data_IF_599415497861
#
_entry.id   IF_599415497861
#
_cell.length_a   1.000
_cell.length_b   1.000
_cell.length_c   1.000
_cell.angle_alpha   90.00
_cell.angle_beta   90.00
_cell.angle_gamma   90.00
#
_symmetry.space_group_name_H-M   'P 1'
#
loop_
_entity.id
_entity.type
_entity.pdbx_description
1 polymer ?
#
# COMPACT_ATOMS: atom_id res chain seq x y z
N UNK A 1 1.46 -5.60 54.31
CA UNK A 1 1.20 -5.67 52.88
C UNK A 1 1.76 -4.56 51.71
N UNK A 2 2.30 -5.13 51.20
CA UNK A 2 3.07 -4.12 49.75
C UNK A 2 2.51 -5.25 48.44
N UNK A 3 1.72 -4.25 47.97
CA UNK A 3 1.16 -4.78 46.98
C UNK A 3 2.21 -4.63 45.64
N UNK A 4 3.07 -5.74 45.63
CA UNK A 4 4.01 -5.84 44.52
C UNK A 4 2.81 -6.30 42.88
N UNK A 5 2.15 -4.67 42.72
CA UNK A 5 1.31 -5.24 41.62
C UNK A 5 1.80 -4.78 40.69
N UNK A 6 2.26 -5.63 39.82
CA UNK A 6 2.23 -5.39 38.10
C UNK A 6 3.35 -5.00 37.37
N UNK A 7 4.69 -5.55 38.11
CA UNK A 7 5.87 -5.17 37.06
C UNK A 7 5.44 -5.93 35.53
N UNK A 8 4.47 -6.81 35.05
CA UNK A 8 4.17 -7.28 34.18
C UNK A 8 3.17 -6.91 32.85
N UNK A 9 3.44 -5.66 32.44
CA UNK A 9 2.31 -5.44 31.37
C UNK A 9 3.59 -3.91 30.62
N UNK A 10 4.35 -3.98 30.56
CA UNK A 10 4.87 -2.50 29.82
C UNK A 10 5.76 -3.30 28.44
N UNK A 11 5.29 -4.39 27.98
CA UNK A 11 6.35 -4.75 26.55
C UNK A 11 5.63 -4.50 25.56
N UNK A 12 4.12 -4.51 25.39
CA UNK A 12 3.26 -4.23 24.64
C UNK A 12 3.06 -3.39 24.49
N UNK A 13 3.31 -1.89 24.88
CA UNK A 13 3.26 -0.76 24.42
C UNK A 13 4.00 0.08 23.70
N UNK A 14 5.14 -0.47 23.41
CA UNK A 14 6.79 -0.01 23.08
C UNK A 14 6.67 -0.58 21.67
N UNK A 15 6.12 -1.64 21.63
CA UNK A 15 5.83 -2.65 19.99
C UNK A 15 4.51 -1.78 19.26
N UNK A 16 3.85 -1.61 19.47
CA UNK A 16 2.60 -0.92 19.21
C UNK A 16 2.90 0.36 18.64
N UNK A 17 3.92 1.46 19.48
CA UNK A 17 4.58 2.86 19.18
C UNK A 17 5.42 2.61 18.05
N UNK A 18 6.28 1.50 18.17
CA UNK A 18 7.30 1.43 16.74
C UNK A 18 6.59 1.02 15.37
N UNK A 19 5.04 0.27 15.62
CA UNK A 19 4.17 -0.06 14.51
C UNK A 19 3.64 1.08 14.14
N UNK A 20 3.06 2.03 15.56
CA UNK A 20 2.86 3.40 14.84
C UNK A 20 3.84 4.60 13.81
N UNK A 21 4.96 4.56 14.54
CA UNK A 21 5.67 4.87 13.81
C UNK A 21 6.17 4.65 12.54
N UNK A 22 6.56 3.43 12.24
CA UNK A 22 6.56 3.16 11.05
C UNK A 22 5.25 3.06 9.96
N UNK A 23 4.18 3.09 10.50
CA UNK A 23 3.16 3.50 9.67
C UNK A 23 2.80 4.73 9.25
N UNK A 24 3.17 5.73 10.35
CA UNK A 24 3.74 7.21 10.47
C UNK A 24 4.28 8.19 9.24
N UNK A 25 5.75 6.75 9.37
CA UNK A 25 6.74 7.15 7.94
C UNK A 25 6.02 7.50 6.93
N UNK A 26 5.77 5.86 6.98
CA UNK A 26 5.04 5.66 5.51
C UNK A 26 3.75 6.69 4.93
N UNK A 27 3.20 6.89 5.62
CA UNK A 27 2.57 8.52 5.32
C UNK A 27 2.63 9.13 4.89
N UNK A 28 3.95 9.61 5.48
CA UNK A 28 4.23 11.20 5.33
C UNK A 28 5.13 11.03 4.35
N UNK A 29 5.68 10.01 3.98
CA UNK A 29 6.70 9.62 2.94
C UNK A 29 5.57 10.61 1.49
N UNK A 30 4.67 9.38 1.88
CA UNK A 30 3.75 9.56 0.46
C UNK A 30 2.69 11.05 0.55
N UNK A 31 3.17 11.24 1.68
CA UNK A 31 2.26 12.94 1.67
C UNK A 31 3.76 13.71 1.15
N UNK A 32 4.74 13.46 1.30
CA UNK A 32 5.62 14.05 0.93
C UNK A 32 5.98 14.93 -0.78
N UNK A 33 6.16 15.90 -1.13
CA UNK A 33 6.39 16.46 -3.06
C UNK A 33 7.82 16.18 -3.61
N UNK A 34 8.57 17.10 -2.23
CA UNK A 34 9.99 16.07 -3.00
C UNK A 34 11.16 17.34 -2.23
N UNK A 35 12.32 17.89 -2.79
CA UNK A 35 13.28 18.59 -2.24
C UNK A 35 12.40 20.29 -2.32
N UNK A 36 12.65 20.97 -0.90
CA UNK A 36 11.75 22.20 -0.69
C UNK A 36 10.16 21.95 -0.18
N UNK A 37 10.21 21.03 0.06
CA UNK A 37 8.55 20.18 0.69
C UNK A 37 9.30 20.71 2.04
N UNK A 38 7.72 21.25 3.02
CA UNK A 38 8.86 20.88 4.69
C UNK A 38 7.70 19.92 5.31
N UNK A 39 8.21 18.63 6.03
CA UNK A 39 7.63 17.90 7.38
C UNK A 39 6.51 18.20 7.23
N UNK A 40 5.90 19.47 7.92
CA UNK A 40 5.26 20.03 8.58
C UNK A 40 4.10 20.47 7.70
N UNK A 41 4.05 20.72 6.61
CA UNK A 41 3.25 20.90 5.31
C UNK A 41 3.12 19.36 4.83
N UNK A 42 3.63 18.34 5.19
CA UNK A 42 3.49 17.17 4.41
C UNK A 42 2.26 16.46 5.76
N UNK A 43 2.85 16.51 7.00
CA UNK A 43 1.69 16.19 8.59
C UNK A 43 0.43 16.60 7.99
N UNK A 44 0.18 18.24 7.95
CA UNK A 44 -0.70 18.99 7.40
C UNK A 44 -1.77 18.24 6.12
N UNK A 45 -0.75 18.18 5.09
CA UNK A 45 -1.66 17.58 4.19
C UNK A 45 -2.02 16.18 4.34
N UNK A 46 -1.24 15.38 5.26
CA UNK A 46 -1.60 13.51 5.17
C UNK A 46 -2.62 13.86 6.23
N UNK A 47 -2.83 14.70 7.05
CA UNK A 47 -4.19 15.02 8.21
C UNK A 47 -5.19 15.11 7.12
N UNK A 48 -5.17 16.34 6.26
CA UNK A 48 -6.30 16.39 5.04
C UNK A 48 -6.63 15.41 4.03
N UNK A 49 -5.45 14.01 3.22
CA UNK A 49 -5.75 12.90 2.62
C UNK A 49 -6.59 12.26 3.27
N UNK A 50 -5.96 11.49 4.66
CA UNK A 50 -5.80 10.05 5.00
C UNK A 50 -6.98 10.23 6.13
N UNK A 51 -6.72 11.56 7.02
CA UNK A 51 -7.57 11.70 8.43
C UNK A 51 -6.11 11.11 9.26
N UNK A 52 -5.06 11.49 9.36
CA UNK A 52 -4.21 10.86 9.95
C UNK A 52 -3.60 12.51 10.95
N UNK A 53 -4.18 12.65 12.39
CA UNK A 53 -3.91 13.67 13.49
C UNK A 53 -2.57 14.30 13.38
N UNK A 54 -1.97 15.27 13.11
CA UNK A 54 -0.68 16.03 12.66
C UNK A 54 -0.13 16.26 13.42
N UNK A 55 -0.82 16.76 14.76
CA UNK A 55 -0.25 16.40 16.40
C UNK A 55 0.46 15.39 16.82
N UNK A 56 -0.20 14.25 16.29
CA UNK A 56 0.39 12.50 16.85
C UNK A 56 1.57 12.28 15.96
N UNK A 57 1.59 12.67 14.42
CA UNK A 57 2.10 12.66 13.07
C UNK A 57 4.18 13.24 13.88
N UNK A 58 4.05 14.35 14.32
CA UNK A 58 4.46 14.81 15.01
C UNK A 58 5.01 14.18 16.32
N UNK A 59 4.76 14.30 16.94
CA UNK A 59 4.90 13.35 18.56
C UNK A 59 5.47 12.37 17.88
N UNK A 60 4.99 11.50 17.06
CA UNK A 60 6.06 10.16 16.73
C UNK A 60 7.04 10.49 16.32
N UNK A 61 7.28 11.26 15.29
CA UNK A 61 8.42 11.34 14.72
C UNK A 61 9.63 11.87 15.90
N UNK A 62 9.24 13.35 16.66
CA UNK A 62 10.09 14.08 16.96
C UNK A 62 10.52 13.58 18.51
N UNK A 63 9.26 12.74 18.79
CA UNK A 63 9.53 12.34 20.79
C UNK A 63 9.83 10.80 21.13
N UNK A 64 10.01 10.35 21.82
CA UNK A 64 10.17 8.76 22.44
C UNK A 64 8.84 8.81 23.32
N UNK A 65 7.50 8.41 22.94
CA UNK A 65 6.83 8.29 23.70
C UNK A 65 6.30 6.97 24.34
N UNK A 66 6.27 6.89 25.67
CA UNK A 66 5.73 5.78 26.39
C UNK A 66 4.42 5.55 26.04
N UNK A 67 3.41 5.87 26.02
CA UNK A 67 1.99 5.76 25.76
C UNK A 67 1.41 6.46 24.47
N UNK A 68 0.64 5.93 24.02
CA UNK A 68 -0.74 6.19 23.20
C UNK A 68 -2.11 5.66 23.26
N UNK A 69 -2.75 6.49 23.35
CA UNK A 69 -4.40 6.52 23.17
C UNK A 69 -4.88 5.67 22.13
N UNK A 70 -5.49 4.68 22.69
CA UNK A 70 -6.13 4.20 21.21
C UNK A 70 -7.14 4.19 20.27
N UNK A 71 -7.27 6.08 20.20
CA UNK A 71 -8.40 6.56 19.31
C UNK A 71 -7.61 6.91 18.65
N UNK A 72 -6.20 7.34 18.82
CA UNK A 72 -4.93 8.00 18.18
C UNK A 72 -4.07 7.02 17.25
N UNK A 73 -4.07 5.65 17.63
CA UNK A 73 -3.80 4.62 17.53
C UNK A 73 -4.31 4.25 16.16
N UNK A 74 -5.74 3.64 16.13
CA UNK A 74 -6.33 3.64 15.28
C UNK A 74 -6.99 4.45 14.46
N UNK A 75 -6.72 5.86 14.68
CA UNK A 75 -6.72 6.89 13.46
C UNK A 75 -5.54 6.59 12.21
N UNK A 76 -4.24 6.31 13.10
CA UNK A 76 -2.83 6.12 12.26
C UNK A 76 -3.50 4.95 11.51
N UNK A 77 -3.93 3.83 11.87
CA UNK A 77 -4.08 2.74 11.23
C UNK A 77 -5.07 3.09 10.10
N UNK A 78 -6.07 3.64 10.49
CA UNK A 78 -7.01 3.97 9.31
C UNK A 78 -6.68 4.69 8.27
N UNK A 79 -5.80 5.61 8.71
CA UNK A 79 -5.14 6.30 7.67
C UNK A 79 -3.92 5.61 6.35
N UNK A 80 -3.15 4.87 7.63
CA UNK A 80 -2.07 4.13 6.42
C UNK A 80 -2.93 2.98 5.95
N UNK A 81 -4.48 2.16 5.78
CA UNK A 81 -5.21 1.51 5.14
C UNK A 81 -5.60 2.37 4.02
N UNK A 82 -5.82 3.60 4.25
CA UNK A 82 -5.95 4.52 3.25
C UNK A 82 -4.93 4.82 2.47
N UNK A 83 -3.90 5.02 2.77
CA UNK A 83 -2.58 5.01 1.56
C UNK A 83 -2.26 3.92 1.11
N UNK A 84 -2.05 2.86 2.04
CA UNK A 84 -1.73 1.55 0.67
C UNK A 84 -2.69 1.44 -0.65
N UNK A 85 -4.30 1.42 -0.40
CA UNK A 85 -5.74 1.39 -1.16
C UNK A 85 -4.99 2.74 -2.30
N UNK A 86 -4.79 3.96 -1.77
CA UNK A 86 -4.74 4.91 -2.59
C UNK A 86 -3.44 4.44 -3.26
N UNK A 87 -2.47 3.83 -3.03
CA UNK A 87 -1.30 3.40 -3.71
C UNK A 87 -1.68 2.19 -4.84
N UNK A 88 -2.16 1.31 -4.40
CA UNK A 88 -3.01 0.31 -5.42
C UNK A 88 -3.54 0.77 -6.48
N UNK A 89 -4.66 1.88 -5.86
CA UNK A 89 -5.18 2.41 -7.28
C UNK A 89 -4.60 3.25 -8.09
N UNK A 90 -3.80 3.35 -7.52
CA UNK A 90 -2.57 3.95 -8.81
C UNK A 90 -2.05 3.28 -9.08
N UNK A 91 -1.68 2.07 -9.01
CA UNK A 91 -0.34 0.75 -9.88
C UNK A 91 -1.88 0.53 -10.62
N UNK A 92 -2.88 0.22 -10.10
CA UNK A 92 -4.02 -0.32 -11.08
C UNK A 92 -4.33 1.26 -12.40
N UNK A 93 -4.53 2.13 -12.33
CA UNK A 93 -4.87 2.74 -13.02
C UNK A 93 -3.28 3.11 -14.61
N UNK A 94 -2.51 2.58 -13.89
CA UNK A 94 -1.29 3.12 -14.51
C UNK A 94 -1.17 1.70 -15.47
N UNK A 95 -1.80 0.83 -14.79
CA UNK A 95 -1.67 -0.85 -15.24
C UNK A 95 -2.92 -1.08 -16.49
N UNK A 96 -3.93 0.15 -16.18
CA UNK A 96 -5.06 -0.22 -17.41
C UNK A 96 -4.52 0.82 -18.60
N UNK A 97 -3.75 1.79 -18.10
CA UNK A 97 -3.60 3.21 -19.02
C UNK A 97 -2.39 1.82 -20.23
N UNK A 98 -1.31 1.19 -19.35
CA UNK A 98 -0.36 0.30 -19.88
C UNK A 98 -0.93 -1.14 -21.24
N UNK A 99 -2.12 -1.52 -20.55
CA UNK A 99 -2.63 -2.34 -21.13
C UNK A 99 -3.79 -1.67 -22.42
N UNK A 100 -4.23 -0.64 -22.30
CA UNK A 100 -4.89 0.06 -23.54
C UNK A 100 -4.15 0.73 -24.66
N UNK A 101 -2.36 0.95 -24.01
CA UNK A 101 -1.36 1.33 -25.19
C UNK A 101 -1.02 -0.31 -25.67
N UNK A 102 -1.60 -1.53 -25.14
CA UNK A 102 -1.07 -2.31 -25.97
C UNK A 102 0.47 -2.87 -25.28
N UNK A 103 0.78 -3.01 -24.37
CA UNK A 103 1.92 -2.89 -23.76
C UNK A 103 2.78 -4.71 -24.19
N UNK A 104 3.17 -5.08 -24.71
CA UNK A 104 3.25 -6.80 -24.46
C UNK A 104 4.21 -7.13 -23.30
N UNK A 105 4.90 -6.02 -22.82
CA UNK A 105 5.54 -6.71 -21.80
C UNK A 105 5.00 -6.86 -20.41
N UNK A 106 4.15 -5.86 -20.33
CA UNK A 106 2.86 -6.18 -19.27
C UNK A 106 1.80 -7.39 -19.66
N UNK A 107 1.66 -7.68 -20.61
CA UNK A 107 1.13 -8.96 -21.39
C UNK A 107 1.92 -9.81 -20.31
N UNK A 108 3.15 -10.15 -20.78
CA UNK A 108 3.80 -11.51 -19.93
C UNK A 108 4.11 -11.67 -18.49
N UNK A 109 4.40 -10.11 -17.84
CA UNK A 109 3.88 -9.93 -16.73
C UNK A 109 2.67 -11.07 -15.77
N UNK A 110 1.63 -10.24 -16.80
CA UNK A 110 0.54 -10.72 -16.40
C UNK A 110 0.14 -12.23 -16.27
N UNK A 111 0.73 -13.01 -17.34
CA UNK A 111 0.78 -14.44 -17.57
C UNK A 111 1.85 -14.99 -16.64
N UNK A 112 2.70 -14.53 -16.11
CA UNK A 112 3.63 -14.91 -15.40
C UNK A 112 3.39 -15.37 -13.82
N UNK A 113 2.26 -13.87 -13.43
CA UNK A 113 1.88 -13.65 -12.21
C UNK A 113 0.60 -14.97 -12.35
N UNK A 114 -0.07 -15.05 -13.69
CA UNK A 114 -1.43 -15.87 -13.63
C UNK A 114 -2.41 -15.40 -13.68
N UNK A 115 -2.58 -14.14 -13.75
CA UNK A 115 -3.77 -13.10 -14.10
C UNK A 115 -4.63 -13.55 -15.40
N UNK A 116 -3.87 -13.95 -16.20
CA UNK A 116 -4.45 -14.29 -16.99
C UNK A 116 -6.33 -14.50 -17.28
N UNK A 117 -6.11 -15.82 -16.18
CA UNK A 117 -7.73 -15.89 -16.47
C UNK A 117 -8.96 -15.63 -15.99
N UNK A 118 -8.39 -14.19 -15.04
CA UNK A 118 -9.56 -13.31 -14.37
C UNK A 118 -9.99 -12.21 -15.40
N UNK A 119 -9.55 -12.09 -16.43
CA UNK A 119 -10.38 -11.46 -17.67
C UNK A 119 -10.85 -11.72 -19.02
N UNK A 120 -10.65 -13.01 -18.86
CA UNK A 120 -11.30 -13.75 -20.25
C UNK A 120 -12.67 -13.50 -20.54
N UNK A 121 -13.61 -12.63 -21.43
CA UNK A 121 -14.43 -12.51 -22.60
C UNK A 121 -15.31 -11.54 -22.61
N UNK A 122 -15.29 -11.42 -23.89
CA UNK A 122 -15.92 -12.18 -25.23
C UNK A 122 -15.67 -11.40 -26.64
N UNK A 123 -14.20 -11.50 -26.95
CA UNK A 123 -13.89 -10.86 -28.47
C UNK A 123 -12.64 -11.58 -28.75
N UNK A 124 -11.75 -12.71 -27.94
CA UNK A 124 -10.46 -13.17 -28.44
C UNK A 124 -11.01 -14.68 -28.80
N UNK A 125 -12.90 -15.30 -29.01
CA UNK A 125 -13.00 -15.83 -29.59
C UNK A 125 -12.88 -16.42 -30.99
N UNK A 126 -12.39 -14.98 -31.77
CA UNK A 126 -12.19 -15.51 -32.94
C UNK A 126 -11.26 -15.48 -33.25
N UNK A 127 -9.79 -15.81 -33.03
CA UNK A 127 -8.36 -15.32 -33.24
C UNK A 127 -8.26 -17.12 -32.95
N UNK A 128 -8.79 -18.48 -32.90
CA UNK A 128 -8.20 -19.30 -33.00
C UNK A 128 -9.03 -19.97 -34.27
N UNK A 129 -9.63 -19.40 -35.34
CA UNK A 129 -9.83 -20.13 -36.70
C UNK A 129 -8.43 -20.11 -37.10
N UNK A 130 -8.38 -21.61 -37.32
CA UNK A 130 -6.75 -21.91 -38.09
C UNK A 130 -6.68 -21.36 -39.73
N UNK A 131 -5.49 -21.67 -40.39
CA UNK A 131 -5.33 -22.95 -41.22
C UNK A 131 -3.63 -23.02 -40.95
N UNK A 132 -3.61 -24.35 -40.89
CA UNK A 132 -2.99 -25.39 -41.66
C UNK A 132 -2.06 -24.97 -42.55
N UNK A 133 -0.51 -25.50 -41.83
CA UNK A 133 0.25 -26.25 -42.90
C UNK A 133 0.70 -27.59 -42.64
N UNK A 134 0.40 -28.82 -43.04
CA UNK A 134 1.11 -29.67 -43.36
C UNK A 134 2.64 -29.26 -43.75
N UNK A 135 3.32 -30.66 -43.21
CA UNK A 135 4.78 -31.43 -43.61
C UNK A 135 5.38 -32.04 -42.22
N UNK A 136 5.77 -33.44 -42.97
CA UNK A 136 6.71 -34.52 -42.87
C UNK A 136 6.69 -35.26 -41.46
N UNK A 137 7.00 -36.17 -40.91
CA UNK A 137 7.38 -37.40 -41.59
C UNK A 137 7.56 -38.54 -40.60
N UNK A 138 7.30 -40.07 -41.04
CA UNK A 138 7.85 -41.24 -40.47
C UNK A 138 7.15 -41.40 -39.30
N UNK A 139 6.37 -42.51 -38.98
CA UNK A 139 7.11 -44.05 -39.92
C UNK A 139 5.54 -44.94 -39.18
#
# INVERSE_FOLDING_TARGET
MSDKGFERSDKMNVDYISHARGMSEYILNRSYRGAGDTVEAAMHRAERRFGAPATWLHRLRYRNIKDMPVSAYGAIVRAYELACQASEKSYEAERELANARNSKFLGLADFTVGQESARANPEDAGLLASPDKTTKAAE
#
